data_IF_150797678147
#
_entry.id   IF_150797678147
#
_cell.length_a   1.000
_cell.length_b   1.000
_cell.length_c   1.000
_cell.angle_alpha   90.00
_cell.angle_beta   90.00
_cell.angle_gamma   90.00
#
_symmetry.space_group_name_H-M   'P 1'
#
loop_
_entity.id
_entity.type
_entity.pdbx_description
1 polymer ?
#
# COMPACT_ATOMS: atom_id res chain seq x y z
N UNK A 1 11.45 24.38 -15.29
CA UNK A 1 9.73 24.60 -13.95
C UNK A 1 9.74 23.54 -13.18
N UNK A 2 9.77 23.73 -11.40
CA UNK A 2 9.56 22.66 -10.65
C UNK A 2 8.03 21.96 -11.26
N UNK A 3 8.27 21.01 -11.33
CA UNK A 3 6.81 20.04 -11.41
C UNK A 3 5.72 20.23 -10.15
N UNK A 4 4.88 20.59 -10.23
CA UNK A 4 3.81 21.01 -9.21
C UNK A 4 3.45 19.70 -8.32
N UNK A 5 4.49 19.65 -7.08
CA UNK A 5 3.92 18.35 -6.48
C UNK A 5 2.88 18.34 -5.64
N UNK A 6 2.03 19.33 -5.28
CA UNK A 6 0.75 19.51 -4.65
C UNK A 6 -0.50 19.07 -5.83
N UNK A 7 -0.61 19.30 -6.55
CA UNK A 7 -1.51 19.21 -7.71
C UNK A 7 -1.71 17.47 -7.74
N UNK A 8 -0.32 16.75 -8.24
CA UNK A 8 0.12 15.70 -8.29
C UNK A 8 -1.05 14.69 -6.48
N UNK A 9 -0.06 15.37 -5.42
CA UNK A 9 -0.87 14.89 -4.39
C UNK A 9 -2.44 14.77 -3.99
N UNK A 10 -2.82 15.88 -4.60
CA UNK A 10 -4.04 16.13 -4.51
C UNK A 10 -5.14 15.15 -5.64
N UNK A 11 -4.19 15.06 -6.51
CA UNK A 11 -4.91 13.56 -7.47
C UNK A 11 -5.16 11.98 -7.10
N UNK A 12 -4.11 12.25 -6.09
CA UNK A 12 -3.86 10.87 -4.86
C UNK A 12 -5.15 11.20 -3.97
N UNK A 13 -5.00 11.76 -3.17
CA UNK A 13 -6.12 12.36 -2.23
C UNK A 13 -7.52 12.36 -2.89
N UNK A 14 -7.90 12.63 -3.56
CA UNK A 14 -9.16 12.46 -4.79
C UNK A 14 -9.50 11.00 -4.90
N UNK A 15 -8.08 10.10 -5.21
CA UNK A 15 -8.43 8.66 -5.30
C UNK A 15 -8.92 7.93 -3.92
N UNK A 16 -8.14 8.85 -3.10
CA UNK A 16 -8.06 8.29 -1.94
C UNK A 16 -9.62 8.18 -1.51
N UNK A 17 -10.18 9.36 -1.08
CA UNK A 17 -11.52 10.02 -0.65
C UNK A 17 -12.42 8.92 -1.70
N UNK A 18 -12.30 8.76 -2.78
CA UNK A 18 -13.06 8.13 -3.74
C UNK A 18 -13.38 6.97 -3.41
N UNK A 19 -12.10 6.07 -3.58
CA UNK A 19 -11.70 4.84 -3.45
C UNK A 19 -12.44 4.17 -2.05
N UNK A 20 -12.34 5.04 -0.86
CA UNK A 20 -12.99 4.57 0.66
C UNK A 20 -13.95 4.88 0.38
N UNK A 21 -14.83 5.88 -0.13
CA UNK A 21 -16.81 5.81 -0.11
C UNK A 21 -16.99 4.51 -1.40
N UNK A 22 -16.29 4.40 -2.43
CA UNK A 22 -16.91 3.05 -3.10
C UNK A 22 -16.33 1.93 -2.07
N UNK A 23 -15.58 1.64 -1.45
CA UNK A 23 -15.35 0.62 -0.40
C UNK A 23 -16.44 0.42 0.85
N UNK A 24 -17.28 1.62 1.19
CA UNK A 24 -18.16 1.67 2.07
C UNK A 24 -19.58 1.47 0.78
N UNK A 25 -19.58 1.39 -0.54
CA UNK A 25 -20.70 0.62 -0.82
C UNK A 25 -20.63 -0.66 -1.23
N UNK A 26 -19.43 -1.13 -1.09
CA UNK A 26 -18.70 -2.45 -0.61
C UNK A 26 -19.16 -3.25 0.11
N UNK A 27 -19.56 -2.68 1.36
CA UNK A 27 -19.71 -2.89 2.48
C UNK A 27 -21.37 -2.32 2.88
N UNK A 28 -22.06 -2.03 2.04
CA UNK A 28 -23.52 -1.92 1.90
C UNK A 28 -24.01 -0.27 2.47
N UNK A 29 -22.90 0.52 2.21
CA UNK A 29 -23.92 1.91 2.90
C UNK A 29 -24.15 2.63 1.16
N UNK A 30 -24.83 3.04 0.99
CA UNK A 30 -25.74 4.03 0.32
C UNK A 30 -25.13 5.29 0.15
N UNK A 31 -24.43 5.05 -1.79
CA UNK A 31 -23.10 6.17 -1.67
C UNK A 31 -24.02 6.14 -3.31
N UNK A 32 -22.84 8.13 -3.38
CA UNK A 32 -23.52 8.29 -4.84
C UNK A 32 -23.31 7.16 -6.29
N UNK A 33 -24.00 7.06 -6.95
CA UNK A 33 -24.07 6.30 -8.25
C UNK A 33 -23.05 6.57 -9.10
N UNK A 34 -22.84 7.87 -9.22
CA UNK A 34 -21.25 8.14 -9.85
C UNK A 34 -20.17 7.78 -9.56
N UNK A 35 -20.15 7.17 -8.26
CA UNK A 35 -18.51 6.18 -7.38
C UNK A 35 -18.97 5.05 -7.67
N UNK A 36 -18.57 4.19 -9.02
CA UNK A 36 -18.66 2.97 -8.70
C UNK A 36 -17.88 1.90 -7.83
N UNK A 37 -18.81 0.75 -7.19
CA UNK A 37 -18.22 0.28 -6.00
C UNK A 37 -16.73 -0.95 -6.76
N UNK A 38 -16.86 -1.10 -8.05
CA UNK A 38 -15.89 -1.63 -8.76
C UNK A 38 -14.83 -0.95 -8.78
N UNK A 39 -14.37 0.53 -8.61
CA UNK A 39 -13.56 1.18 -8.67
C UNK A 39 -12.81 1.44 -7.31
N UNK A 40 -13.01 0.71 -6.11
CA UNK A 40 -12.84 0.47 -4.79
C UNK A 40 -11.22 0.15 -5.44
N UNK A 41 -10.97 -0.95 -5.50
CA UNK A 41 -9.76 -1.69 -5.95
C UNK A 41 -8.77 -0.17 -6.76
N UNK A 42 -9.01 -0.34 -7.96
CA UNK A 42 -8.30 0.31 -9.00
C UNK A 42 -8.07 1.98 -8.36
N UNK A 43 -8.34 2.48 -7.99
CA UNK A 43 -8.54 4.00 -7.19
C UNK A 43 -7.60 4.08 -6.17
N UNK A 44 -7.57 2.65 -4.94
CA UNK A 44 -7.00 2.66 -3.82
C UNK A 44 -5.61 2.20 -4.14
N UNK A 45 -5.21 1.40 -5.44
CA UNK A 45 -3.98 0.79 -5.39
C UNK A 45 -3.48 1.77 -6.61
N UNK A 46 -4.02 2.00 -7.86
CA UNK A 46 -2.97 2.70 -8.76
C UNK A 46 -3.18 3.97 -9.06
N UNK A 47 -4.42 4.30 -8.26
CA UNK A 47 -4.97 6.05 -8.33
C UNK A 47 -4.31 6.57 -7.33
N UNK A 48 -4.34 6.13 -5.88
CA UNK A 48 -3.57 6.81 -4.61
C UNK A 48 -2.27 5.91 -4.67
N UNK A 49 -2.13 4.85 -4.16
CA UNK A 49 -0.94 4.54 -3.97
C UNK A 49 0.37 4.57 -5.40
N UNK A 50 -0.08 4.03 -6.41
CA UNK A 50 0.78 4.19 -7.47
C UNK A 50 0.84 6.15 -7.71
N UNK A 51 0.24 7.01 -7.52
CA UNK A 51 -0.05 8.19 -7.50
C UNK A 51 1.32 9.19 -6.17
N UNK A 52 1.05 8.47 -4.93
CA UNK A 52 2.01 8.96 -3.78
C UNK A 52 3.36 8.40 -3.84
N UNK A 53 3.64 6.84 -4.11
CA UNK A 53 4.95 6.40 -4.29
C UNK A 53 5.14 6.78 -5.54
N UNK A 54 4.64 6.72 -6.75
CA UNK A 54 5.65 7.73 -7.72
C UNK A 54 5.99 9.28 -7.91
N UNK A 55 5.44 9.76 -6.95
CA UNK A 55 5.38 10.90 -6.91
C UNK A 55 6.86 11.08 -5.92
N UNK A 56 6.96 10.34 -4.54
CA UNK A 56 7.91 10.23 -3.77
C UNK A 56 9.03 9.80 -4.95
N UNK A 57 8.75 8.72 -5.34
CA UNK A 57 10.37 8.43 -6.03
C UNK A 57 10.57 9.39 -7.27
N UNK A 58 9.87 10.27 -7.85
CA UNK A 58 9.62 10.76 -8.71
C UNK A 58 10.53 12.08 -7.73
N UNK A 59 10.46 12.55 -7.22
CA UNK A 59 11.30 14.00 -6.00
C UNK A 59 12.38 12.90 -5.08
N UNK A 60 12.68 11.77 -5.70
CA UNK A 60 14.11 11.42 -5.42
C UNK A 60 15.17 11.03 -6.28
N UNK A 61 14.56 10.99 -7.40
CA UNK A 61 15.08 11.01 -8.62
C UNK A 61 15.58 12.46 -9.06
N UNK A 62 14.65 13.29 -9.30
CA UNK A 62 15.12 14.85 -9.77
C UNK A 62 14.79 14.57 -11.26
N UNK A 63 14.22 13.80 -12.27
CA UNK A 63 14.36 13.77 -13.25
C UNK A 63 12.81 14.21 -14.04
N UNK A 64 12.86 14.85 -14.90
CA UNK A 64 11.54 15.65 -15.01
C UNK A 64 10.42 14.68 -15.34
N UNK A 65 11.04 13.42 -16.64
CA UNK A 65 10.18 12.22 -16.91
C UNK A 65 9.48 11.50 -15.89
N UNK A 66 10.07 11.66 -14.54
CA UNK A 66 9.29 10.30 -13.81
C UNK A 66 8.26 10.40 -12.95
N UNK A 67 8.01 12.19 -13.17
CA UNK A 67 6.87 12.92 -12.85
C UNK A 67 5.60 12.46 -13.79
N UNK A 68 5.88 11.74 -15.38
CA UNK A 68 5.05 11.14 -15.63
C UNK A 68 4.32 9.81 -15.51
N UNK A 69 4.81 9.16 -14.05
CA UNK A 69 3.95 8.60 -13.95
C UNK A 69 2.99 8.65 -12.41
N UNK A 70 2.97 9.61 -11.45
CA UNK A 70 2.43 10.09 -10.78
C UNK A 70 1.42 11.07 -11.40
N UNK A 71 1.57 11.69 -12.59
CA UNK A 71 0.78 12.71 -13.34
C UNK A 71 -0.77 11.33 -14.20
N UNK A 72 0.05 10.52 -14.43
CA UNK A 72 -0.27 9.24 -14.95
C UNK A 72 -1.70 7.99 -14.38
N UNK A 73 -1.05 8.26 -13.47
CA UNK A 73 -1.76 7.17 -12.50
C UNK A 73 -2.54 8.18 -11.38
N UNK A 74 -2.48 9.66 -11.21
CA UNK A 74 -3.74 10.29 -10.67
C UNK A 74 -5.08 10.69 -11.50
N UNK A 75 -4.00 11.32 -12.99
CA UNK A 75 -4.93 11.20 -13.79
C UNK A 75 -5.77 10.23 -14.48
N UNK A 76 -5.56 8.99 -14.52
CA UNK A 76 -6.25 7.90 -15.07
C UNK A 76 -7.28 7.42 -13.89
N UNK A 77 -7.07 7.96 -12.36
CA UNK A 77 -7.98 7.76 -11.21
C UNK A 77 -9.02 8.64 -11.78
N UNK A 78 -8.73 10.07 -12.20
CA UNK A 78 -9.56 11.34 -12.19
C UNK A 78 -10.71 10.77 -13.40
N UNK A 79 -9.62 10.32 -14.50
CA UNK A 79 -10.87 9.78 -15.69
C UNK A 79 -11.75 8.82 -15.27
N UNK A 80 -11.44 7.67 -14.65
CA UNK A 80 -12.52 6.93 -13.76
C UNK A 80 -13.33 7.53 -13.05
N UNK A 81 -13.21 8.64 -12.42
CA UNK A 81 -14.48 9.24 -12.15
C UNK A 81 -15.35 10.15 -12.71
N UNK A 82 -14.82 10.35 -14.00
CA UNK A 82 -15.30 11.16 -14.93
C UNK A 82 -16.37 10.30 -15.60
N UNK A 83 -16.45 9.31 -15.86
CA UNK A 83 -16.79 7.87 -16.45
C UNK A 83 -15.91 7.56 -17.33
N UNK A 84 -14.36 7.87 -17.50
CA UNK A 84 -13.91 7.74 -19.08
C UNK A 84 -13.10 6.40 -18.23
N UNK A 85 -13.61 5.54 -17.36
CA UNK A 85 -12.89 3.77 -17.40
C UNK A 85 -11.67 3.34 -18.01
N UNK A 86 -12.13 3.58 -19.56
CA UNK A 86 -10.96 2.36 -20.81
C UNK A 86 -9.88 3.40 -20.60
N UNK A 87 -9.70 4.71 -21.28
CA UNK A 87 -8.87 5.73 -20.86
C UNK A 87 -7.97 5.92 -19.36
N UNK A 88 -9.04 6.04 -18.24
CA UNK A 88 -8.54 5.86 -17.32
C UNK A 88 -7.43 4.42 -16.96
N UNK A 89 -8.12 3.37 -17.33
CA UNK A 89 -7.09 2.41 -17.19
C UNK A 89 -5.65 2.09 -18.16
N UNK A 90 -5.81 2.22 -19.40
CA UNK A 90 -4.71 2.93 -20.34
C UNK A 90 -3.73 3.99 -19.66
N UNK A 91 -4.13 4.67 -18.78
CA UNK A 91 -3.66 5.89 -18.25
C UNK A 91 -2.49 5.54 -17.08
N UNK A 92 -3.69 4.44 -15.94
CA UNK A 92 -3.21 3.68 -15.00
C UNK A 92 -2.02 2.79 -15.51
N UNK A 93 -2.02 1.73 -16.35
CA UNK A 93 -1.02 1.01 -17.09
C UNK A 93 0.21 1.59 -17.23
N UNK A 94 0.14 2.88 -18.16
CA UNK A 94 1.00 3.41 -18.42
C UNK A 94 1.75 4.20 -17.79
N UNK A 95 1.11 4.81 -16.31
CA UNK A 95 2.20 4.88 -15.17
C UNK A 95 3.00 3.99 -13.99
N UNK A 96 2.51 2.94 -14.50
CA UNK A 96 3.05 1.73 -13.63
C UNK A 96 4.17 1.27 -14.96
N UNK A 97 4.19 1.39 -16.03
CA UNK A 97 5.34 0.89 -16.58
C UNK A 97 6.59 2.21 -16.67
N UNK A 98 6.14 3.52 -16.98
CA UNK A 98 6.89 4.55 -16.52
C UNK A 98 7.46 4.42 -15.02
N UNK A 99 6.98 4.45 -13.99
CA UNK A 99 7.40 3.84 -12.95
C UNK A 99 8.25 2.77 -12.94
N UNK A 100 7.94 1.90 -13.38
CA UNK A 100 9.13 0.79 -13.47
C UNK A 100 10.18 1.48 -14.46
N UNK A 101 10.14 1.91 -15.50
CA UNK A 101 11.52 2.38 -16.29
C UNK A 101 12.48 3.44 -15.25
N UNK A 102 11.65 3.91 -14.35
CA UNK A 102 11.96 4.75 -12.96
C UNK A 102 12.99 3.83 -12.07
N UNK A 103 12.45 2.79 -11.79
CA UNK A 103 12.86 1.55 -10.65
C UNK A 103 14.14 1.17 -11.57
N UNK A 104 13.89 0.73 -12.98
CA UNK A 104 15.08 0.37 -13.70
C UNK A 104 16.55 1.46 -13.24
N UNK A 105 16.26 2.31 -13.88
CA UNK A 105 16.66 3.41 -14.01
C UNK A 105 17.88 3.91 -12.61
N UNK A 106 16.82 3.23 -11.73
CA UNK A 106 17.80 3.71 -10.33
C UNK A 106 18.64 2.13 -9.71
N UNK A 107 18.22 0.62 -10.41
CA UNK A 107 18.50 -0.28 -10.76
C UNK A 107 20.05 -0.07 -11.44
N UNK A 108 20.03 0.46 -12.44
CA UNK A 108 20.75 0.65 -13.43
C UNK A 108 22.14 1.63 -12.95
N UNK A 109 22.02 2.78 -12.29
CA UNK A 109 23.18 3.71 -10.96
C UNK A 109 23.61 3.01 -9.98
N UNK A 110 22.64 1.98 -9.15
CA UNK A 110 22.84 1.79 -7.89
C UNK A 110 22.85 0.51 -7.83
N UNK A 111 23.02 -0.66 -8.37
CA UNK A 111 22.70 -2.10 -8.54
C UNK A 111 22.67 -3.36 -7.05
N UNK A 112 22.04 -2.84 -5.92
CA UNK A 112 21.63 -3.25 -4.79
C UNK A 112 20.49 -4.44 -5.12
N UNK A 113 21.02 -5.10 -4.11
CA UNK A 113 19.51 -6.06 -3.99
C UNK A 113 17.90 -5.07 -3.95
N UNK A 114 18.18 -4.56 -2.76
CA UNK A 114 16.38 -3.88 -2.73
C UNK A 114 16.29 -2.43 -3.76
N UNK A 115 17.19 -2.14 -4.38
CA UNK A 115 16.80 -1.45 -5.95
C UNK A 115 16.13 -2.31 -6.84
N UNK A 116 16.81 -3.99 -7.04
CA UNK A 116 16.39 -4.52 -7.87
C UNK A 116 15.05 -5.32 -6.95
N UNK A 117 14.65 -5.45 -5.82
CA UNK A 117 13.23 -5.53 -5.19
C UNK A 117 12.22 -4.35 -5.30
N UNK A 118 12.34 -3.22 -5.84
CA UNK A 118 11.50 -2.21 -5.79
C UNK A 118 11.36 -2.30 -7.28
N UNK A 119 12.45 -2.55 -8.12
CA UNK A 119 11.71 -2.84 -9.73
C UNK A 119 11.31 -4.31 -9.88
N UNK A 120 11.04 -4.71 -9.08
CA UNK A 120 10.52 -6.12 -9.37
C UNK A 120 8.99 -6.25 -8.82
N UNK A 121 8.80 -5.03 -7.90
CA UNK A 121 7.77 -4.89 -6.95
C UNK A 121 6.92 -3.81 -8.23
N UNK A 122 7.43 -3.05 -9.34
CA UNK A 122 7.37 -2.46 -9.97
C UNK A 122 6.52 -3.13 -11.26
N UNK A 123 7.60 -3.74 -11.80
CA UNK A 123 7.01 -4.72 -12.80
C UNK A 123 5.69 -5.70 -11.86
N UNK A 124 5.57 -6.30 -11.13
CA UNK A 124 4.34 -6.97 -10.81
C UNK A 124 3.52 -6.07 -10.78
N UNK A 125 3.44 -4.80 -10.63
CA UNK A 125 2.06 -3.99 -10.87
C UNK A 125 1.78 -3.83 -12.00
N UNK A 126 2.93 -3.25 -12.93
CA UNK A 126 2.63 -3.05 -14.36
C UNK A 126 2.08 -4.53 -14.96
N UNK A 127 2.66 -5.81 -14.43
CA UNK A 127 1.79 -6.91 -15.07
C UNK A 127 0.88 -6.65 -14.91
N UNK A 128 0.23 -6.35 -13.72
CA UNK A 128 -1.43 -6.46 -13.15
C UNK A 128 -2.20 -5.59 -13.30
N UNK A 129 -1.88 -4.41 -14.21
CA UNK A 129 -2.35 -3.32 -14.49
C UNK A 129 -2.69 -3.38 -16.69
N UNK A 130 -1.47 -4.45 -16.75
CA UNK A 130 -1.66 -4.77 -18.20
C UNK A 130 -2.70 -6.34 -18.17
N UNK A 131 -2.88 -6.74 -17.37
CA UNK A 131 -3.93 -7.88 -17.19
C UNK A 131 -5.59 -7.70 -16.98
N UNK A 132 -4.86 -6.69 -16.00
CA UNK A 132 -6.87 -5.49 -15.88
C UNK A 132 -7.17 -5.22 -17.14
N UNK A 133 -6.33 -4.38 -17.67
CA UNK A 133 -6.57 -3.50 -19.25
C UNK A 133 -7.02 -4.56 -20.26
N UNK A 134 -6.59 -5.48 -20.06
CA UNK A 134 -6.80 -6.45 -20.78
C UNK A 134 -8.15 -7.61 -20.68
N UNK A 135 -8.68 -7.11 -19.41
CA UNK A 135 -9.99 -7.54 -19.11
C UNK A 135 -10.15 -8.82 -17.38
N UNK A 136 -9.04 -9.02 -17.40
CA UNK A 136 -9.08 -9.75 -16.00
C UNK A 136 -9.73 -9.23 -14.79
N UNK A 137 -10.76 -10.25 -14.22
CA UNK A 137 -11.36 -9.82 -13.05
C UNK A 137 -9.86 -9.06 -12.03
N UNK A 138 -10.58 -8.18 -10.95
CA UNK A 138 -9.83 -7.82 -9.89
C UNK A 138 -9.10 -9.23 -8.88
N UNK A 139 -10.26 -10.11 -8.60
CA UNK A 139 -9.65 -11.24 -7.82
C UNK A 139 -8.16 -11.80 -8.02
N UNK A 140 -8.05 -11.92 -9.38
CA UNK A 140 -7.41 -12.82 -9.83
C UNK A 140 -5.14 -11.56 -9.66
N UNK A 141 -5.65 -10.69 -10.27
CA UNK A 141 -4.81 -9.57 -10.33
C UNK A 141 -4.17 -9.03 -9.31
N UNK A 142 -5.07 -9.07 -7.73
CA UNK A 142 -4.85 -7.88 -6.63
C UNK A 142 -3.07 -9.06 -6.00
N UNK A 143 -3.08 -9.88 -6.39
CA UNK A 143 -2.08 -10.79 -5.80
C UNK A 143 -0.92 -9.61 -6.75
N UNK A 144 -0.57 -8.98 -7.54
CA UNK A 144 0.52 -8.86 -8.24
C UNK A 144 -0.02 -7.57 -7.74
N UNK A 145 -0.75 -6.59 -7.40
CA UNK A 145 -1.00 -5.34 -6.72
C UNK A 145 -0.75 -5.08 -5.49
N UNK A 146 -1.07 -6.56 -4.78
CA UNK A 146 -0.89 -6.12 -3.17
C UNK A 146 0.92 -6.75 -3.52
N UNK A 147 1.86 -7.23 -4.17
CA UNK A 147 3.18 -8.04 -4.54
C UNK A 147 4.13 -6.21 -4.57
N UNK A 148 3.26 -5.07 -5.44
CA UNK A 148 3.57 -4.40 -5.52
C UNK A 148 3.76 -3.34 -4.09
N UNK A 149 2.95 -3.02 -3.18
CA UNK A 149 3.11 -2.44 -1.98
C UNK A 149 4.37 -2.75 -0.97
N UNK A 150 3.69 -4.80 -0.78
CA UNK A 150 4.44 -5.28 0.33
C UNK A 150 6.12 -5.32 -0.15
N UNK A 151 6.01 -5.57 -1.66
CA UNK A 151 7.84 -5.68 -2.11
C UNK A 151 8.72 -4.52 -2.04
N UNK A 152 7.48 -3.09 -2.31
CA UNK A 152 8.25 -1.84 -2.14
C UNK A 152 8.13 -1.66 -0.79
N UNK A 153 7.78 -2.09 0.35
CA UNK A 153 7.92 -1.53 1.56
C UNK A 153 8.91 -3.03 2.04
N UNK A 154 9.06 -3.94 1.47
CA UNK A 154 10.40 -4.91 1.66
C UNK A 154 11.61 -4.67 1.47
N UNK A 155 11.65 -3.79 0.44
CA UNK A 155 12.75 -3.08 -0.16
C UNK A 155 13.46 -1.98 0.16
N UNK A 156 12.18 -0.99 1.08
CA UNK A 156 12.57 -0.06 1.36
C UNK A 156 13.33 -0.65 2.95
N UNK A 157 12.70 -1.34 3.44
CA UNK A 157 13.23 -2.14 4.76
C UNK A 157 14.60 -2.25 4.63
N UNK A 158 14.81 -3.41 3.69
CA UNK A 158 16.15 -3.79 3.16
C UNK A 158 16.97 -2.80 3.21
N UNK A 159 16.48 -1.80 2.34
CA UNK A 159 17.63 -0.68 2.49
C UNK A 159 18.37 -0.03 3.78
N UNK A 160 17.29 -0.03 4.73
CA UNK A 160 17.30 0.29 6.18
C UNK A 160 18.41 -0.57 6.78
N UNK A 161 18.01 -2.11 6.50
CA UNK A 161 19.10 -2.77 7.30
C UNK A 161 20.45 -2.76 7.18
N UNK A 162 21.31 -1.79 5.77
CA UNK A 162 22.39 -1.28 5.47
C UNK A 162 23.12 -0.85 6.81
N UNK A 163 22.22 -0.38 7.49
CA UNK A 163 22.66 0.09 9.46
C UNK A 163 22.96 -0.90 10.40
N UNK A 164 22.74 -1.95 9.76
CA UNK A 164 22.38 -3.29 10.73
C UNK A 164 24.01 -4.09 10.93
N UNK A 165 24.41 -4.64 11.57
CA UNK A 165 25.92 -5.67 11.44
C UNK A 165 24.94 -6.80 9.88
N UNK A 166 26.14 -6.75 9.35
CA UNK A 166 26.44 -7.27 8.04
C UNK A 166 25.71 -8.80 8.62
N UNK A 167 25.05 -9.48 7.79
CA UNK A 167 25.07 -11.14 7.80
C UNK A 167 24.81 -11.33 6.42
N UNK A 168 25.78 -13.02 6.40
CA UNK A 168 26.04 -13.74 5.42
C UNK A 168 24.10 -14.01 4.71
N UNK A 169 23.63 -14.26 5.97
CA UNK A 169 22.37 -15.20 5.79
C UNK A 169 21.24 -13.88 5.06
N UNK A 170 21.12 -12.53 5.68
CA UNK A 170 20.38 -11.99 4.95
C UNK A 170 19.87 -11.84 3.93
N UNK A 171 20.25 -11.59 2.65
CA UNK A 171 20.26 -11.85 1.52
C UNK A 171 19.48 -13.18 1.11
N UNK A 172 19.90 -13.92 1.15
CA UNK A 172 19.69 -15.82 0.38
C UNK A 172 18.33 -16.32 1.40
N UNK A 173 17.86 -15.66 2.81
CA UNK A 173 16.93 -15.80 3.12
C UNK A 173 15.75 -15.27 2.58
N UNK A 174 16.16 -14.02 1.99
CA UNK A 174 15.22 -13.36 1.48
C UNK A 174 14.47 -13.74 0.35
N UNK A 175 14.63 -14.30 -1.09
CA UNK A 175 14.91 -14.77 -1.71
C UNK A 175 13.78 -15.89 -1.66
N UNK A 176 13.64 -16.18 -0.79
CA UNK A 176 12.52 -17.66 -0.42
C UNK A 176 10.78 -16.48 -0.28
N UNK A 177 11.02 -15.90 1.04
CA UNK A 177 9.48 -14.94 0.63
C UNK A 177 9.30 -14.37 -0.67
N UNK A 178 10.19 -13.40 -1.15
CA UNK A 178 10.09 -12.85 -2.77
C UNK A 178 9.46 -13.82 -3.34
N UNK A 179 10.19 -14.93 -3.87
CA UNK A 179 9.73 -16.12 -4.27
C UNK A 179 8.71 -16.27 -4.29
N UNK A 180 8.12 -16.66 -2.85
CA UNK A 180 6.67 -17.49 -2.83
C UNK A 180 5.72 -16.15 -3.62
N UNK A 181 5.70 -14.98 -3.02
CA UNK A 181 4.64 -14.04 -3.12
C UNK A 181 4.52 -13.63 -4.83
N UNK A 182 5.98 -13.59 -5.69
CA UNK A 182 6.49 -13.81 -7.29
C UNK A 182 5.45 -14.82 -7.52
N UNK A 183 5.95 -15.82 -7.48
CA UNK A 183 5.47 -16.63 -8.41
C UNK A 183 3.94 -17.03 -7.88
N UNK A 184 3.54 -17.16 -6.95
CA UNK A 184 2.26 -17.10 -5.92
C UNK A 184 1.39 -15.85 -6.78
N UNK A 185 1.84 -14.66 -7.04
CA UNK A 185 1.35 -13.68 -7.86
C UNK A 185 0.79 -14.09 -9.25
N UNK A 186 1.71 -14.14 -9.96
CA UNK A 186 1.58 -14.85 -11.21
C UNK A 186 1.21 -15.88 -11.56
N UNK A 187 1.05 -16.90 -11.17
CA UNK A 187 -0.20 -18.11 -10.33
C UNK A 187 -1.30 -17.66 -10.41
N UNK A 188 -1.75 -17.04 -9.78
CA UNK A 188 -3.28 -16.31 -9.58
C UNK A 188 -3.98 -15.57 -10.73
N UNK A 189 -2.47 -14.87 -11.41
CA UNK A 189 -3.60 -14.01 -13.22
C UNK A 189 -3.73 -15.27 -13.87
N UNK A 190 -3.04 -16.65 -14.01
CA UNK A 190 -3.65 -18.02 -14.26
C UNK A 190 -4.69 -18.43 -14.05
N UNK A 191 -5.26 -18.42 -13.27
CA UNK A 191 -6.71 -18.72 -12.41
C UNK A 191 -5.84 -20.05 -11.73
N UNK A 192 -4.95 -20.10 -11.24
CA UNK A 192 -4.13 -21.77 -10.14
C UNK A 192 -4.45 -21.25 -8.87
N UNK A 193 -5.57 -22.60 -8.73
CA UNK A 193 -6.22 -22.11 -6.89
C UNK A 193 -5.55 -22.39 -6.13
N UNK A 194 -4.66 -23.04 -5.98
CA UNK A 194 -3.37 -22.88 -4.66
C UNK A 194 -2.42 -21.80 -4.59
N UNK A 195 -2.53 -20.79 -5.51
CA UNK A 195 -1.71 -19.47 -5.41
C UNK A 195 -2.11 -18.45 -4.25
N UNK A 196 -2.95 -18.88 -3.53
CA UNK A 196 -3.05 -17.92 -2.33
C UNK A 196 -2.80 -18.86 -1.08
N UNK A 197 -2.49 -19.88 -1.10
CA UNK A 197 -1.82 -20.78 -0.41
C UNK A 197 -0.52 -20.50 -0.49
N UNK A 198 0.32 -20.64 -1.48
CA UNK A 198 1.57 -19.61 -1.55
C UNK A 198 2.09 -18.55 -1.41
N UNK A 199 1.27 -17.63 -1.28
CA UNK A 199 1.14 -16.13 -1.63
C UNK A 199 1.09 -16.06 -0.10
N UNK A 200 -0.23 -16.55 0.82
CA UNK A 200 -0.03 -16.55 2.59
C UNK A 200 1.07 -16.81 3.02
N UNK A 201 1.82 -18.11 2.53
CA UNK A 201 3.28 -18.68 3.06
C UNK A 201 4.05 -17.57 2.74
N UNK A 202 4.02 -16.92 1.53
CA UNK A 202 4.99 -16.03 1.42
C UNK A 202 5.25 -15.11 2.07
N UNK A 203 3.78 -14.61 2.66
CA UNK A 203 3.76 -13.42 3.07
C UNK A 203 4.02 -13.45 5.07
N UNK A 204 3.77 -14.49 5.31
CA UNK A 204 4.18 -15.09 6.82
C UNK A 204 5.54 -15.46 6.71
N UNK A 205 6.16 -15.92 5.76
CA UNK A 205 7.88 -15.93 5.83
C UNK A 205 8.64 -14.79 6.01
N UNK A 206 8.37 -13.60 4.91
CA UNK A 206 8.48 -12.34 4.84
C UNK A 206 8.30 -11.70 6.43
N UNK A 207 7.08 -12.16 6.61
CA UNK A 207 6.88 -11.27 8.25
C UNK A 207 8.24 -12.15 9.28
N UNK A 208 8.50 -13.18 9.44
CA UNK A 208 9.33 -13.98 9.65
C UNK A 208 10.68 -13.47 9.59
N UNK A 209 11.07 -13.46 8.35
CA UNK A 209 12.23 -12.87 8.19
C UNK A 209 12.46 -11.62 8.41
N UNK A 210 11.85 -10.43 8.25
CA UNK A 210 11.52 -9.09 8.75
C UNK A 210 11.55 -9.09 10.59
N UNK A 211 10.79 -9.71 10.89
CA UNK A 211 10.77 -9.88 12.41
C UNK A 211 12.81 -10.22 12.91
N UNK A 212 13.28 -11.01 12.14
CA UNK A 212 14.95 -11.34 11.99
C UNK A 212 15.71 -10.08 12.00
N UNK A 213 15.08 -9.24 10.64
CA UNK A 213 16.66 -8.94 9.41
C UNK A 213 16.06 -7.10 9.74
N UNK A 214 15.38 -6.98 10.42
CA UNK A 214 14.25 -5.68 10.25
C UNK A 214 15.10 -4.76 11.78
N UNK A 215 15.37 -3.09 11.71
CA UNK A 215 15.96 -2.38 12.54
C UNK A 215 14.64 -2.24 13.60
N UNK A 216 13.92 -2.81 13.55
CA UNK A 216 12.06 -2.48 14.63
C UNK A 216 13.21 -2.86 15.90
N UNK A 217 13.61 -3.77 16.24
CA UNK A 217 13.87 -4.46 17.46
C UNK A 217 14.68 -3.24 18.40
N UNK A 218 15.84 -2.64 17.59
CA UNK A 218 16.49 -1.38 17.89
C UNK A 218 15.26 0.05 17.85
N UNK A 219 15.16 0.50 16.79
CA UNK A 219 14.13 1.51 17.00
C UNK A 219 12.79 1.76 17.69
N UNK A 220 12.54 0.86 18.02
CA UNK A 220 11.18 0.56 19.03
C UNK A 220 11.92 0.85 20.57
N UNK A 221 12.79 1.19 21.00
CA UNK A 221 13.66 1.15 22.53
C UNK A 221 13.50 3.16 22.06
N UNK A 222 14.44 3.44 21.02
CA UNK A 222 14.09 5.18 21.01
C UNK A 222 12.91 5.67 21.46
N UNK A 223 12.72 7.18 21.26
CA UNK A 223 11.68 8.21 21.68
C UNK A 223 11.25 8.57 19.99
N UNK A 224 10.24 9.35 20.54
CA UNK A 224 9.77 10.56 19.18
C UNK A 224 9.24 9.93 18.43
N UNK A 225 9.52 10.28 16.94
CA UNK A 225 9.24 9.89 16.10
C UNK A 225 9.83 8.30 15.59
N UNK A 226 11.10 8.17 15.83
CA UNK A 226 11.65 6.95 15.29
C UNK A 226 10.86 5.84 15.71
N UNK A 227 10.21 5.80 17.78
CA UNK A 227 10.10 4.99 18.06
C UNK A 227 7.99 4.54 17.34
N UNK A 228 7.64 5.41 17.23
CA UNK A 228 6.47 5.42 16.29
C UNK A 228 6.42 5.02 15.14
N UNK A 229 7.93 5.32 14.36
CA UNK A 229 7.59 4.73 13.18
C UNK A 229 7.99 3.29 13.58
N UNK A 230 8.51 2.65 14.31
CA UNK A 230 8.83 1.79 14.87
C UNK A 230 7.43 0.74 15.24
N UNK A 231 6.53 1.25 15.99
CA UNK A 231 5.33 0.62 16.39
C UNK A 231 4.30 0.33 14.98
N UNK A 232 4.52 1.18 14.35
CA UNK A 232 3.57 1.50 12.95
C UNK A 232 3.93 0.23 12.14
N UNK A 233 5.45 0.08 12.11
CA UNK A 233 5.64 -1.02 11.35
C UNK A 233 6.09 -2.42 11.79
N UNK A 234 6.00 -2.74 13.49
CA UNK A 234 5.50 -3.98 14.12
C UNK A 234 4.20 -3.90 14.00
N UNK A 235 3.32 -3.28 14.06
CA UNK A 235 2.14 -3.40 14.16
C UNK A 235 1.33 -3.82 12.70
N UNK A 236 2.08 -3.28 12.14
CA UNK A 236 2.06 -3.87 10.29
C UNK A 236 2.31 -5.27 10.12
N UNK A 237 3.59 -6.19 10.89
CA UNK A 237 3.91 -6.78 10.46
C UNK A 237 2.82 -8.06 11.14
N UNK A 238 2.30 -7.73 12.33
CA UNK A 238 1.22 -8.28 12.52
C UNK A 238 -0.05 -8.34 12.04
N UNK A 239 -0.25 -7.30 11.61
CA UNK A 239 -1.28 -7.25 10.26
C UNK A 239 -1.00 -8.52 9.25
N UNK A 240 0.42 -8.27 8.65
CA UNK A 240 0.84 -8.90 7.64
C UNK A 240 0.69 -10.62 7.95
N UNK A 241 0.86 -10.81 9.02
CA UNK A 241 0.74 -11.84 9.79
C UNK A 241 -0.56 -12.57 9.68
N UNK A 242 -1.80 -11.90 9.73
CA UNK A 242 -2.82 -12.20 10.02
C UNK A 242 -3.57 -12.79 8.56
N UNK A 243 -3.48 -11.32 7.90
CA UNK A 243 -2.94 -11.23 5.99
C UNK A 243 -2.90 -12.75 5.61
N UNK A 244 -1.37 -13.36 5.94
CA UNK A 244 -0.65 -14.53 5.55
C UNK A 244 -1.56 -15.73 5.82
N UNK A 245 -1.48 -15.90 7.04
CA UNK A 245 -2.58 -16.77 7.81
C UNK A 245 -4.06 -17.33 7.46
N UNK A 246 -4.62 -15.84 6.86
CA UNK A 246 -5.90 -16.22 5.93
C UNK A 246 -6.03 -16.73 5.02
N UNK A 247 -5.19 -16.28 3.72
CA UNK A 247 -4.83 -16.29 2.75
C UNK A 247 -5.15 -18.16 2.20
N UNK A 248 -4.46 -19.01 2.81
CA UNK A 248 -4.72 -20.27 2.85
C UNK A 248 -5.75 -21.23 2.96
N UNK A 249 -7.20 -20.30 3.82
CA UNK A 249 -8.29 -20.48 3.80
C UNK A 249 -9.12 -20.42 3.01
N UNK A 250 -9.02 -19.27 1.43
CA UNK A 250 -9.26 -19.21 0.35
C UNK A 250 -9.78 -20.05 -0.48
N UNK A 251 -9.30 -21.54 -0.66
CA UNK A 251 -9.19 -21.81 -1.82
C UNK A 251 -9.94 -22.43 -2.06
N UNK A 252 -11.33 -22.11 -1.49
CA UNK A 252 -12.62 -22.57 -2.20
C UNK A 252 -13.42 -21.41 -2.45
N UNK A 253 -12.91 -20.16 -2.93
CA UNK A 253 -13.80 -19.09 -3.63
C UNK A 253 -12.87 -17.88 -3.05
N UNK A 254 -13.27 -17.20 -4.58
CA UNK A 254 -12.56 -15.76 -4.22
C UNK A 254 -13.42 -14.37 -4.30
N UNK A 255 -14.33 -14.16 -3.19
CA UNK A 255 -15.42 -13.67 -2.88
C UNK A 255 -16.25 -13.57 -1.72
N UNK A 256 -15.70 -13.91 -0.57
CA UNK A 256 -16.40 -14.71 0.56
C UNK A 256 -15.89 -13.57 1.52
N UNK A 257 -16.83 -12.96 2.57
CA UNK A 257 -16.05 -12.03 3.45
C UNK A 257 -15.02 -11.96 3.99
N UNK A 258 -14.40 -13.44 4.16
CA UNK A 258 -13.13 -13.81 4.50
C UNK A 258 -12.10 -13.38 3.51
N UNK A 259 -12.58 -13.28 2.38
CA UNK A 259 -11.24 -12.85 1.28
C UNK A 259 -11.18 -11.23 1.70
N UNK A 260 -12.39 -10.65 1.78
CA UNK A 260 -12.22 -8.87 2.04
C UNK A 260 -11.73 -9.06 3.60
N UNK A 261 -11.42 -9.95 4.79
CA UNK A 261 -11.03 -9.63 5.60
C UNK A 261 -9.52 -9.72 5.57
N UNK A 262 -9.08 -11.14 4.81
CA UNK A 262 -7.87 -11.02 3.97
C UNK A 262 -6.82 -9.81 3.80
N UNK A 263 -7.56 -9.37 2.93
CA UNK A 263 -7.46 -8.00 1.87
C UNK A 263 -7.36 -6.92 2.58
N UNK A 264 -7.65 -7.00 3.66
CA UNK A 264 -8.44 -5.39 5.08
C UNK A 264 -7.13 -5.48 5.67
N UNK A 265 -6.94 -6.84 6.40
CA UNK A 265 -5.62 -6.71 6.96
C UNK A 265 -4.50 -7.27 5.94
N UNK A 266 -4.19 -6.77 4.75
CA UNK A 266 -3.12 -6.59 4.14
C UNK A 266 -2.83 -5.10 4.25
N UNK A 267 -4.11 -4.39 3.58
CA UNK A 267 -4.03 -3.14 2.69
C UNK A 267 -4.23 -2.25 3.76
N UNK A 268 -5.17 -2.19 4.60
CA UNK A 268 -5.66 -1.62 5.89
C UNK A 268 -4.68 -1.70 7.06
N UNK A 269 -4.26 -3.11 7.45
CA UNK A 269 -3.68 -3.51 8.57
C UNK A 269 -2.50 -3.01 8.71
N UNK A 270 -1.81 -3.88 7.42
CA UNK A 270 -0.28 -3.68 7.12
C UNK A 270 -0.09 -2.55 6.12
N UNK A 271 -0.33 -2.16 4.96
CA UNK A 271 -0.07 -1.04 4.17
C UNK A 271 -0.47 0.79 4.68
N UNK A 272 -1.89 0.59 5.64
CA UNK A 272 -2.04 1.90 5.57
C UNK A 272 -1.21 2.48 7.38
N UNK A 273 -0.50 1.12 8.21
CA UNK A 273 -0.05 1.40 9.17
C UNK A 273 1.09 1.92 9.14
N UNK A 274 1.52 1.34 7.52
CA UNK A 274 3.10 1.75 6.68
C UNK A 274 2.91 3.50 6.20
N UNK A 275 1.90 3.62 5.87
CA UNK A 275 1.71 5.07 5.61
C UNK A 275 1.89 6.29 6.92
N UNK A 276 1.28 5.31 7.82
CA UNK A 276 0.52 6.46 8.98
C UNK A 276 2.27 6.18 9.74
N UNK A 277 3.60 5.46 9.50
CA UNK A 277 4.42 5.51 9.99
C UNK A 277 5.14 6.44 9.07
N UNK A 278 5.21 6.53 7.98
CA UNK A 278 6.21 7.15 6.97
C UNK A 278 5.47 8.40 6.64
N UNK A 279 4.40 9.15 6.56
CA UNK A 279 3.83 10.10 6.32
C UNK A 279 5.04 11.33 6.64
N UNK A 280 5.03 10.93 8.50
CA UNK A 280 5.83 12.34 9.03
C UNK A 280 7.43 12.60 8.48
N UNK A 281 7.94 11.58 7.84
CA UNK A 281 9.07 11.16 7.08
C UNK A 281 9.29 11.42 5.66
N UNK A 282 8.28 11.38 5.04
CA UNK A 282 8.55 11.52 3.66
C UNK A 282 7.63 13.03 3.28
N UNK A 283 6.29 13.14 3.77
CA UNK A 283 5.49 14.15 3.17
C UNK A 283 6.53 15.41 3.19
N UNK A 284 7.19 15.71 4.43
CA UNK A 284 8.51 17.24 4.66
C UNK A 284 9.50 16.66 3.23
N UNK A 285 9.71 15.94 2.57
CA UNK A 285 10.59 15.72 1.83
C UNK A 285 10.02 16.09 0.60
N UNK A 286 8.71 15.40 -0.04
CA UNK A 286 8.19 16.18 -0.80
C UNK A 286 7.55 17.22 -1.51
N UNK A 287 6.76 17.71 0.18
CA UNK A 287 6.60 18.88 -0.08
C UNK A 287 6.77 19.95 0.29
N UNK A 288 8.26 19.93 0.76
CA UNK A 288 9.33 20.91 1.78
C UNK A 288 8.75 21.25 2.64
N UNK A 289 7.62 20.87 3.52
CA UNK A 289 7.35 21.75 4.57
C UNK A 289 7.62 20.66 6.09
N UNK A 290 7.29 21.29 7.12
CA UNK A 290 7.68 21.14 8.47
C UNK A 290 6.35 20.43 8.73
N UNK A 291 6.62 19.40 9.31
CA UNK A 291 5.44 18.25 10.19
C UNK A 291 6.33 17.61 11.44
N UNK A 292 6.33 18.43 12.74
CA UNK A 292 7.02 17.80 13.61
C UNK A 292 6.13 16.67 14.50
N UNK A 293 7.01 15.68 14.98
CA UNK A 293 6.08 14.57 15.32
C UNK A 293 5.27 14.89 16.70
N UNK A 294 4.32 14.80 17.11
CA UNK A 294 3.48 14.90 18.10
C UNK A 294 2.71 13.37 18.73
N UNK A 295 2.65 13.00 20.11
CA UNK A 295 2.07 12.16 20.63
C UNK A 295 0.79 11.74 20.32
N UNK A 296 0.01 13.18 19.62
CA UNK A 296 -1.80 12.86 19.49
C UNK A 296 -1.69 11.95 18.06
N UNK A 297 -0.57 11.72 17.05
CA UNK A 297 -0.79 10.38 16.01
C UNK A 297 -0.54 9.21 16.25
N UNK A 298 -0.63 8.65 17.66
CA UNK A 298 -0.72 7.74 18.14
C UNK A 298 -2.43 7.46 18.36
N UNK A 299 -3.57 8.00 18.15
CA UNK A 299 -4.75 7.94 17.88
C UNK A 299 -5.24 7.39 16.81
N UNK A 300 -5.21 7.98 15.81
CA UNK A 300 -5.59 7.65 14.38
C UNK A 300 -4.94 5.65 14.42
N UNK A 301 -3.70 6.11 14.63
CA UNK A 301 -3.10 4.35 14.76
C UNK A 301 -4.09 3.12 15.46
N UNK A 302 -4.25 3.80 16.78
CA UNK A 302 -5.35 2.87 17.58
C UNK A 302 -6.42 2.47 17.28
N UNK A 303 -7.12 3.84 16.43
CA UNK A 303 -8.31 3.65 15.96
C UNK A 303 -8.53 2.82 14.65
N UNK A 304 -7.17 2.95 13.80
CA UNK A 304 -7.44 2.12 12.80
C UNK A 304 -7.28 0.64 13.21
N UNK A 305 -6.53 0.50 14.03
CA UNK A 305 -6.64 -1.08 14.71
C UNK A 305 -7.75 -1.75 15.50
N UNK A 306 -8.38 -0.70 16.21
CA UNK A 306 -9.56 -1.32 16.94
C UNK A 306 -10.25 -1.31 16.24
N UNK A 307 -10.93 -0.75 15.21
CA UNK A 307 -11.82 -1.09 13.55
C UNK A 307 -11.35 -1.99 12.68
N UNK A 308 -10.33 -2.16 12.48
CA UNK A 308 -9.64 -3.32 12.29
C UNK A 308 -10.20 -4.63 12.67
N UNK A 309 -9.81 -4.54 13.95
CA UNK A 309 -10.34 -5.96 15.02
C UNK A 309 -11.67 -6.29 14.58
N UNK A 310 -12.39 -5.04 14.67
CA UNK A 310 -14.06 -5.07 15.30
C UNK A 310 -14.41 -5.49 13.70
N UNK A 311 -13.77 -4.80 12.65
CA UNK A 311 -14.29 -5.41 10.92
C UNK A 311 -14.19 -7.24 10.82
N UNK A 312 -13.14 -7.65 11.63
CA UNK A 312 -12.89 -8.82 11.19
C UNK A 312 -13.93 -9.90 12.06
N UNK A 313 -13.54 -8.97 13.33
CA UNK A 313 -14.86 -9.37 14.67
C UNK A 313 -15.96 -10.26 14.37
N UNK A 314 -16.65 -9.09 13.25
CA UNK A 314 -17.91 -9.35 13.08
C UNK A 314 -17.42 -10.34 11.49
N UNK A 315 -16.66 -10.29 10.29
CA UNK A 315 -16.96 -11.54 9.55
C UNK A 315 -16.94 -12.57 9.95
N UNK A 316 -15.96 -13.06 10.87
CA UNK A 316 -15.50 -14.19 12.08
C UNK A 316 -17.27 -14.59 12.80
N UNK A 317 -17.72 -13.71 13.05
CA UNK A 317 -19.08 -13.60 14.25
C UNK A 317 -20.21 -13.43 13.31
N UNK A 318 -20.12 -13.33 11.76
CA UNK A 318 -21.45 -13.08 10.87
C UNK A 318 -22.15 -11.70 11.47
N UNK A 319 -21.67 -11.23 12.24
CA UNK A 319 -22.05 -9.79 12.64
C UNK A 319 -21.92 -8.83 11.29
N UNK A 320 -22.92 -8.93 10.49
CA UNK A 320 -22.80 -7.30 9.68
C UNK A 320 -22.74 -5.93 10.44
N UNK A 321 -23.36 -5.48 11.32
CA UNK A 321 -23.56 -4.22 11.94
C UNK A 321 -21.94 -4.25 12.09
N UNK A 322 -21.57 -4.88 13.19
CA UNK A 322 -20.01 -5.04 13.97
C UNK A 322 -18.77 -4.59 12.26
N UNK A 323 -19.06 -5.75 11.28
CA UNK A 323 -18.48 -5.04 10.08
C UNK A 323 -18.53 -3.96 9.37
N UNK A 324 -19.45 -3.35 9.43
CA UNK A 324 -20.03 -2.12 8.80
C UNK A 324 -19.27 -0.88 9.85
N UNK A 325 -19.83 -1.18 10.88
CA UNK A 325 -19.07 -0.03 11.81
C UNK A 325 -17.58 0.04 11.94
N UNK A 326 -16.84 -1.43 11.99
CA UNK A 326 -15.25 -1.41 11.83
C UNK A 326 -15.51 -0.45 10.75
N UNK A 327 -15.75 -1.06 9.48
CA UNK A 327 -15.26 -0.30 8.56
C UNK A 327 -15.64 0.90 8.12
N UNK A 328 -16.67 1.57 8.31
CA UNK A 328 -16.56 3.34 8.37
C UNK A 328 -15.26 3.53 9.79
N UNK A 329 -15.44 3.08 10.57
CA UNK A 329 -14.27 3.54 11.61
C UNK A 329 -13.06 3.20 10.64
N UNK A 330 -12.73 2.52 9.87
CA UNK A 330 -11.23 2.30 9.31
C UNK A 330 -11.39 3.74 7.90
N UNK A 331 -12.30 4.22 7.79
CA UNK A 331 -12.59 5.28 6.55
C UNK A 331 -12.27 6.57 7.88
N UNK A 332 -13.05 6.18 8.77
CA UNK A 332 -12.98 7.41 10.22
C UNK A 332 -11.20 7.77 10.60
N UNK A 333 -10.62 6.52 10.88
CA UNK A 333 -9.31 6.71 11.05
C UNK A 333 -8.68 7.00 10.36
N UNK A 334 -8.57 6.88 8.56
CA UNK A 334 -7.74 7.57 7.65
C UNK A 334 -8.07 9.15 7.18
N UNK A 335 -8.91 9.32 8.05
CA UNK A 335 -9.39 10.98 7.59
C UNK A 335 -9.06 11.29 8.73
N UNK A 336 -9.04 10.66 9.81
CA UNK A 336 -8.92 11.59 11.32
C UNK A 336 -7.18 11.66 11.18
N UNK A 337 -6.42 10.58 10.45
CA UNK A 337 -5.08 10.67 10.05
C UNK A 337 -4.62 11.91 9.43
N UNK A 338 -5.29 12.25 8.05
CA UNK A 338 -5.32 13.39 6.94
C UNK A 338 -5.47 14.76 7.81
N UNK A 339 -6.62 14.72 8.67
CA UNK A 339 -6.27 15.92 9.59
C UNK A 339 -5.44 16.06 10.50
N UNK A 340 -5.21 15.40 11.04
CA UNK A 340 -3.41 15.58 12.21
C UNK A 340 -2.95 16.01 11.29
N UNK A 341 -2.40 15.15 10.04
CA UNK A 341 -1.25 16.20 9.39
C UNK A 341 -1.20 17.17 9.19
N UNK A 342 -2.57 17.32 8.20
CA UNK A 342 -2.81 19.03 7.37
C UNK A 342 -2.69 19.80 8.61
N UNK A 343 -3.66 19.82 10.19
CA UNK A 343 -3.54 20.86 11.06
C UNK A 343 -2.22 20.82 11.80
N UNK A 344 -1.13 19.98 11.63
CA UNK A 344 0.28 20.07 12.15
C UNK A 344 0.81 20.48 11.31
N UNK A 345 0.85 20.88 10.43
CA UNK A 345 1.92 21.58 8.55
C UNK A 345 1.42 23.18 8.77
N UNK A 346 -0.20 23.10 9.22
CA UNK A 346 -0.88 24.60 9.00
C UNK A 346 -0.13 25.09 10.58
N UNK A 347 0.17 24.15 11.58
CA UNK A 347 0.35 25.28 13.01
C UNK A 347 1.39 25.52 12.61
N UNK A 348 2.65 24.32 12.17
CA UNK A 348 3.86 24.73 11.97
C UNK A 348 4.41 26.14 11.22
N UNK A 349 3.74 26.21 10.13
CA UNK A 349 3.51 27.36 9.51
C UNK A 349 3.61 28.13 9.93
N UNK A 350 2.88 28.40 10.80
CA UNK A 350 2.59 29.72 11.97
C UNK A 350 3.38 30.09 13.00
N UNK A 351 4.39 29.28 13.02
CA UNK A 351 5.13 29.24 14.13
C UNK A 351 7.10 29.77 13.62
#
# INVERSE_FOLDING_TARGET
MNPPRLPLLLMGAICLLTGMVAGLGRLGFDIPTSIGIHLHGPLMVCGFFGTVIGLERAVALQRPWTFAAPFATGGGGLLMLAGQEAPGAVMLTLGSWVFLAGAVSVVRRQPEPFTRLMALAALLWGVGNLLWLAGSPVAEIVPLWASFLVLTIAGERLELSRFLPPSRLRLPTMVVPVALIGVAAAAAAMGWGQAWLLFGLGLVALVVWSAINDVIRRTIRQTGLTRYVAICLASGYGWLAVAGMAFPALADGLATPFYDSALHALFVGFVFAMVFGHAPVILPAVLKVRLPFKPYFYAPLALLHGSLLARLAGDFTANETLRMAGGLANVAAILIFMVTVVSTVLRARNQ
#
